data_IF_337744804917
#
_entry.id   IF_337744804917
#
_cell.length_a   1.000
_cell.length_b   1.000
_cell.length_c   1.000
_cell.angle_alpha   90.00
_cell.angle_beta   90.00
_cell.angle_gamma   90.00
#
_symmetry.space_group_name_H-M   'P 1'
#
loop_
_entity.id
_entity.type
_entity.pdbx_description
1 polymer ?
#
# COMPACT_ATOMS: atom_id res chain seq x y z
N UNK A 1 -6.07 -14.75 18.44
CA UNK A 1 -4.96 -16.48 16.95
C UNK A 1 -4.02 -15.69 16.10
N UNK A 2 -4.96 -14.83 15.24
CA UNK A 2 -3.83 -14.11 14.01
C UNK A 2 -3.08 -13.37 14.36
N UNK A 3 -3.47 -12.49 15.27
CA UNK A 3 -1.99 -10.93 15.85
C UNK A 3 -1.30 -11.80 16.45
N UNK A 4 -1.16 -12.98 17.48
CA UNK A 4 -0.20 -13.66 17.59
C UNK A 4 0.54 -14.36 16.58
N UNK A 5 0.32 -14.94 15.43
CA UNK A 5 0.84 -15.79 14.15
C UNK A 5 1.27 -14.45 13.23
N UNK A 6 0.99 -13.12 13.36
CA UNK A 6 1.69 -12.35 12.61
C UNK A 6 2.90 -11.63 13.78
N UNK A 7 2.63 -11.18 14.85
CA UNK A 7 4.00 -11.23 15.43
C UNK A 7 4.69 -11.97 15.54
N UNK A 8 4.43 -13.68 15.81
CA UNK A 8 5.75 -14.80 15.26
C UNK A 8 6.38 -14.73 14.25
N UNK A 9 5.26 -14.27 12.97
CA UNK A 9 6.24 -14.39 11.55
C UNK A 9 7.06 -13.03 11.57
N UNK A 10 6.76 -12.39 12.12
CA UNK A 10 7.65 -10.48 12.48
C UNK A 10 9.30 -10.82 12.96
N UNK A 11 8.93 -11.77 14.56
CA UNK A 11 10.38 -12.17 15.24
C UNK A 11 11.28 -13.11 14.07
N UNK A 12 10.54 -13.51 12.96
CA UNK A 12 11.39 -14.74 12.28
C UNK A 12 12.16 -13.97 10.74
N UNK A 13 10.60 -13.44 10.33
CA UNK A 13 10.90 -12.93 8.84
C UNK A 13 10.42 -11.69 9.18
N UNK A 14 11.47 -10.15 9.72
CA UNK A 14 10.40 -9.07 10.07
C UNK A 14 10.64 -8.00 8.82
N UNK A 15 11.60 -8.02 7.38
CA UNK A 15 10.99 -7.70 6.62
C UNK A 15 9.97 -7.86 5.29
N UNK A 16 9.59 -9.73 5.57
CA UNK A 16 8.99 -10.06 4.24
C UNK A 16 7.33 -9.65 5.49
N UNK A 17 7.52 -10.12 6.68
CA UNK A 17 6.10 -9.55 7.34
C UNK A 17 5.43 -7.98 7.21
N UNK A 18 6.32 -7.11 7.69
CA UNK A 18 6.26 -5.85 7.51
C UNK A 18 5.88 -5.58 5.94
N UNK A 19 6.34 -6.30 4.97
CA UNK A 19 5.92 -5.90 3.39
C UNK A 19 4.80 -6.11 3.03
N UNK A 20 4.29 -7.55 3.71
CA UNK A 20 3.09 -8.14 3.28
C UNK A 20 2.16 -7.18 4.03
N UNK A 21 1.97 -7.07 5.61
CA UNK A 21 1.22 -6.52 6.03
C UNK A 21 1.15 -4.44 5.72
N UNK A 22 1.92 -4.06 5.27
CA UNK A 22 2.03 -3.02 4.87
C UNK A 22 1.17 -2.55 3.46
N UNK A 23 1.67 -3.61 2.32
CA UNK A 23 1.11 -4.23 1.31
C UNK A 23 -0.47 -4.06 1.61
N UNK A 24 -1.34 -4.48 2.26
CA UNK A 24 -2.23 -5.11 2.39
C UNK A 24 -3.06 -3.59 2.84
N UNK A 25 -2.10 -2.93 3.99
CA UNK A 25 -2.67 -1.69 5.07
C UNK A 25 -3.02 -0.67 3.39
N UNK A 26 -1.57 -0.71 2.27
CA UNK A 26 -1.74 0.47 1.78
C UNK A 26 -2.75 0.06 0.45
N UNK A 27 -3.40 -1.38 0.06
CA UNK A 27 -4.58 -1.76 -0.46
C UNK A 27 -5.73 -0.89 -0.05
N UNK A 28 -5.85 -1.23 1.88
CA UNK A 28 -7.19 -1.04 2.13
C UNK A 28 -7.18 0.64 2.12
N UNK A 29 -6.21 1.53 2.32
CA UNK A 29 -6.34 2.81 2.39
C UNK A 29 -6.78 3.14 1.16
N UNK A 30 -5.85 2.68 -0.38
CA UNK A 30 -6.76 3.03 -1.73
C UNK A 30 -7.98 2.64 -2.03
N UNK A 31 -8.40 1.73 -1.52
CA UNK A 31 -9.93 1.23 -1.44
C UNK A 31 -10.83 2.30 -1.10
N UNK A 32 -10.62 2.20 0.44
CA UNK A 32 -11.22 3.53 1.38
C UNK A 32 -11.10 4.94 0.86
N UNK A 33 -10.03 5.04 0.68
CA UNK A 33 -10.02 6.65 -0.53
C UNK A 33 -11.18 6.80 -1.63
N UNK A 34 -10.79 5.64 -2.37
CA UNK A 34 -11.30 5.82 -3.51
C UNK A 34 -12.76 6.00 -3.47
N UNK A 35 -13.70 4.63 -2.53
CA UNK A 35 -14.99 4.56 -1.72
C UNK A 35 -15.52 6.11 -1.20
N UNK A 36 -14.51 6.49 -0.61
CA UNK A 36 -14.83 7.93 0.17
C UNK A 36 -14.58 9.00 -1.01
N UNK A 37 -13.96 9.38 -1.90
CA UNK A 37 -14.04 10.07 -3.07
C UNK A 37 -15.26 9.97 -4.07
N UNK A 38 -15.72 8.68 -4.07
CA UNK A 38 -16.75 8.94 -5.22
C UNK A 38 -18.31 8.95 -4.06
N UNK A 39 -18.41 8.59 -3.06
CA UNK A 39 -19.37 8.78 -2.49
C UNK A 39 -19.58 10.46 -1.72
N UNK A 40 -18.39 11.05 -1.95
CA UNK A 40 -18.61 12.46 -2.13
C UNK A 40 -18.79 13.39 -3.14
N UNK A 41 -18.96 13.02 -4.31
CA UNK A 41 -19.78 13.50 -5.67
C UNK A 41 -18.61 14.22 -6.33
N UNK A 42 -19.15 14.67 -7.33
CA UNK A 42 -18.41 14.92 -8.51
C UNK A 42 -17.14 15.83 -8.01
N UNK A 43 -15.94 15.37 -8.44
CA UNK A 43 -14.81 16.48 -7.82
C UNK A 43 -15.03 17.62 -8.48
N UNK A 44 -15.08 18.31 -7.72
CA UNK A 44 -15.10 19.96 -7.71
C UNK A 44 -13.76 20.47 -7.37
N UNK A 45 -13.33 21.52 -8.44
CA UNK A 45 -11.90 22.13 -8.25
C UNK A 45 -10.64 21.13 -9.10
N UNK A 46 -9.70 21.65 -8.49
CA UNK A 46 -8.34 20.57 -9.29
C UNK A 46 -8.18 19.19 -9.20
N UNK A 47 -8.79 18.62 -8.25
CA UNK A 47 -9.03 17.16 -8.16
C UNK A 47 -7.30 16.78 -7.34
N UNK A 48 -6.70 17.50 -6.43
CA UNK A 48 -5.86 17.21 -5.68
C UNK A 48 -6.04 15.91 -5.04
N UNK A 49 -7.14 16.28 -4.16
CA UNK A 49 -7.22 14.42 -3.64
C UNK A 49 -7.43 13.17 -4.28
N UNK A 50 -7.71 13.00 -5.66
CA UNK A 50 -7.82 12.27 -6.66
C UNK A 50 -6.50 12.09 -6.93
N UNK A 51 -5.58 13.37 -7.16
CA UNK A 51 -3.66 12.96 -7.72
C UNK A 51 -3.17 12.14 -6.68
N UNK A 52 -3.41 12.42 -5.59
CA UNK A 52 -2.82 12.18 -4.11
C UNK A 52 -2.92 10.52 -4.29
N UNK A 53 -4.42 9.78 -4.46
CA UNK A 53 -5.10 8.51 -4.20
C UNK A 53 -4.01 8.13 -5.49
N UNK A 54 -4.17 8.63 -6.83
CA UNK A 54 -3.17 8.16 -7.95
C UNK A 54 -1.69 8.39 -7.39
N UNK A 55 -1.09 8.63 -6.96
CA UNK A 55 0.30 9.10 -6.67
C UNK A 55 0.55 8.09 -5.25
N UNK A 56 -0.11 7.66 -4.51
CA UNK A 56 0.28 6.74 -4.01
C UNK A 56 0.08 5.44 -4.49
N UNK A 57 -0.99 5.01 -5.74
CA UNK A 57 -1.28 4.09 -6.12
C UNK A 57 0.06 3.58 -7.30
N UNK A 58 0.69 4.61 -7.70
CA UNK A 58 1.53 4.48 -8.39
C UNK A 58 3.36 4.27 -7.76
N UNK A 59 3.13 4.79 -6.72
CA UNK A 59 4.39 4.87 -5.63
C UNK A 59 4.26 3.34 -5.54
N UNK A 60 3.16 2.67 -5.04
CA UNK A 60 2.94 1.71 -4.58
C UNK A 60 3.57 0.08 -5.39
N UNK A 61 2.82 0.82 -6.96
CA UNK A 61 3.36 -0.09 -7.71
C UNK A 61 4.68 -0.26 -8.32
N UNK A 62 5.52 0.99 -8.42
CA UNK A 62 6.61 1.23 -8.47
C UNK A 62 7.76 0.48 -7.49
N UNK A 63 6.72 0.76 -6.04
CA UNK A 63 7.81 0.16 -5.48
C UNK A 63 7.78 -1.52 -5.22
N UNK A 64 6.79 -2.31 -6.16
CA UNK A 64 6.84 -3.90 -6.09
C UNK A 64 7.08 -4.23 -7.37
N UNK A 65 7.45 -3.08 -8.39
CA UNK A 65 7.67 -3.72 -9.68
C UNK A 65 9.16 -3.57 -10.37
N UNK A 66 9.43 -2.31 -9.52
CA UNK A 66 10.98 -2.23 -9.56
C UNK A 66 11.93 -1.77 -8.49
N UNK A 67 11.47 -1.61 -7.25
CA UNK A 67 12.39 -1.21 -6.08
C UNK A 67 13.42 -2.79 -5.31
N UNK A 68 11.51 -3.64 -4.92
CA UNK A 68 11.65 -5.11 -4.81
C UNK A 68 12.57 -5.97 -5.82
N UNK A 69 12.61 -6.15 -7.34
CA UNK A 69 13.00 -7.00 -7.74
C UNK A 69 14.45 -6.34 -8.26
N UNK A 70 14.63 -5.29 -7.90
CA UNK A 70 15.97 -4.35 -7.64
C UNK A 70 16.81 -5.02 -6.53
N UNK A 71 16.41 -4.95 -5.49
CA UNK A 71 16.79 -5.30 -4.20
C UNK A 71 17.34 -7.18 -4.08
N UNK A 72 16.10 -7.71 -5.06
CA UNK A 72 16.30 -9.13 -5.06
C UNK A 72 17.63 -9.64 -6.08
N UNK A 73 18.01 -8.61 -6.64
CA UNK A 73 18.99 -8.74 -8.03
C UNK A 73 20.13 -8.13 -7.01
N UNK A 74 20.46 -7.81 -6.94
CA UNK A 74 21.60 -6.56 -5.84
C UNK A 74 22.36 -7.58 -4.63
N UNK A 75 21.23 -8.19 -3.83
CA UNK A 75 21.41 -8.86 -2.83
C UNK A 75 21.40 -10.35 -2.73
#
# INVERSE_FOLDING_TARGET
>A
MAIAGIVAQLRAHPVATVLEVGSVLVCCLLFIGTFVLLSSGVPTGRGDPWLALIGVGVVFVLFWTVVVPLYERTL
#
